data_IF_574169506104
#
_entry.id   IF_574169506104
#
_cell.length_a   1.000
_cell.length_b   1.000
_cell.length_c   1.000
_cell.angle_alpha   90.00
_cell.angle_beta   90.00
_cell.angle_gamma   90.00
#
_symmetry.space_group_name_H-M   'P 1'
#
loop_
_entity.id
_entity.type
_entity.pdbx_description
1 polymer ?
#
# COMPACT_ATOMS: atom_id res chain seq x y z
N UNK A 1 29.65 -61.19 -22.80
CA UNK A 1 29.55 -59.28 -22.26
C UNK A 1 30.96 -58.40 -21.60
N UNK A 2 31.77 -57.90 -22.65
CA UNK A 2 31.59 -56.87 -22.96
C UNK A 2 31.35 -55.69 -22.21
N UNK A 3 31.74 -54.66 -22.15
CA UNK A 3 33.31 -54.07 -22.00
C UNK A 3 33.01 -53.04 -21.19
N UNK A 4 33.93 -52.89 -20.49
CA UNK A 4 35.65 -51.92 -20.87
C UNK A 4 35.39 -50.42 -20.32
N UNK A 5 35.97 -49.88 -19.45
CA UNK A 5 36.48 -49.27 -18.98
C UNK A 5 36.67 -48.00 -19.71
N UNK A 6 36.93 -46.51 -19.91
CA UNK A 6 37.34 -45.66 -20.77
C UNK A 6 37.83 -44.19 -19.93
N UNK A 7 38.82 -44.50 -19.17
CA UNK A 7 39.13 -42.97 -18.61
C UNK A 7 40.06 -42.44 -20.13
N UNK A 8 39.84 -41.30 -20.37
CA UNK A 8 41.23 -40.49 -21.29
C UNK A 8 40.64 -39.07 -20.47
N UNK A 9 42.37 -38.50 -20.00
CA UNK A 9 42.80 -37.44 -19.58
C UNK A 9 43.29 -36.66 -20.76
N UNK A 10 43.18 -35.38 -20.67
CA UNK A 10 44.21 -34.47 -20.97
C UNK A 10 43.96 -34.16 -22.53
N UNK A 11 43.46 -32.82 -22.73
CA UNK A 11 44.05 -31.61 -23.22
C UNK A 11 43.87 -30.02 -23.07
N UNK A 12 44.84 -29.61 -22.42
CA UNK A 12 45.17 -28.22 -22.35
C UNK A 12 44.64 -27.66 -23.54
N UNK A 13 43.82 -26.38 -23.52
CA UNK A 13 44.07 -25.16 -24.61
C UNK A 13 43.42 -23.85 -23.89
N UNK A 14 44.21 -23.40 -23.54
CA UNK A 14 44.01 -21.30 -23.16
C UNK A 14 43.38 -20.74 -23.87
N UNK A 15 42.46 -20.30 -23.28
CA UNK A 15 41.85 -18.67 -24.00
C UNK A 15 41.67 -17.83 -22.33
N UNK A 16 42.47 -16.86 -23.17
CA UNK A 16 42.53 -15.98 -21.93
C UNK A 16 41.37 -14.64 -22.48
N UNK A 17 40.65 -14.91 -21.23
CA UNK A 17 39.35 -13.44 -21.66
C UNK A 17 39.10 -13.23 -20.19
N UNK A 18 39.84 -12.14 -20.20
CA UNK A 18 39.74 -10.60 -19.35
C UNK A 18 38.34 -10.72 -17.73
N UNK A 19 38.88 -10.53 -16.75
CA UNK A 19 38.86 -9.78 -15.85
C UNK A 19 37.36 -9.58 -15.43
N UNK A 20 36.39 -10.55 -15.13
CA UNK A 20 35.30 -10.41 -13.96
C UNK A 20 35.84 -9.86 -12.57
N UNK A 21 35.48 -8.10 -12.51
CA UNK A 21 35.54 -7.33 -11.34
C UNK A 21 33.75 -7.82 -11.36
N UNK A 22 33.66 -8.68 -10.07
CA UNK A 22 32.12 -8.65 -9.11
C UNK A 22 31.98 -8.13 -8.06
N UNK A 23 32.03 -6.47 -9.34
CA UNK A 23 31.22 -5.26 -8.45
C UNK A 23 30.38 -5.26 -7.40
N UNK A 24 29.76 -5.98 -6.33
CA UNK A 24 28.58 -6.03 -5.78
C UNK A 24 28.16 -5.11 -5.97
N UNK A 25 27.03 -4.18 -6.36
CA UNK A 25 26.37 -3.55 -6.29
C UNK A 25 24.99 -3.92 -5.17
N UNK A 26 25.62 -3.42 -3.79
CA UNK A 26 24.90 -3.37 -2.90
C UNK A 26 24.19 -1.96 -3.31
N UNK A 27 22.43 -2.42 -4.16
CA UNK A 27 22.07 -1.29 -4.06
C UNK A 27 21.25 -1.33 -3.05
N UNK A 28 21.63 -0.17 -2.06
CA UNK A 28 20.14 0.18 -1.17
C UNK A 28 18.71 0.14 -1.76
N UNK A 29 17.46 -0.22 -1.21
CA UNK A 29 16.59 -0.20 -1.83
C UNK A 29 15.60 1.08 -2.42
N UNK A 30 15.99 1.48 -3.71
CA UNK A 30 15.56 2.37 -4.13
C UNK A 30 14.44 2.31 -4.65
N UNK A 31 13.25 2.93 -3.29
CA UNK A 31 11.74 2.38 -3.17
C UNK A 31 11.49 3.48 -4.84
N UNK A 32 11.08 2.44 -5.87
CA UNK A 32 11.00 2.29 -7.25
C UNK A 32 9.77 2.83 -7.04
N UNK A 33 9.10 4.06 -6.91
CA UNK A 33 7.82 4.48 -7.20
C UNK A 33 6.96 4.26 -8.34
N UNK A 34 7.62 3.98 -8.94
CA UNK A 34 7.33 4.00 -10.45
C UNK A 34 6.60 2.72 -10.91
N UNK A 35 6.68 1.83 -10.06
CA UNK A 35 5.59 0.77 -11.15
C UNK A 35 4.73 0.40 -9.51
N UNK A 36 5.17 0.74 -8.74
CA UNK A 36 4.01 0.63 -7.03
C UNK A 36 2.59 1.46 -7.17
N UNK A 37 2.52 2.13 -7.59
CA UNK A 37 1.42 2.97 -7.76
C UNK A 37 0.17 2.16 -8.65
N UNK A 38 0.64 1.78 -9.88
CA UNK A 38 -0.13 0.83 -10.22
C UNK A 38 -0.50 -0.40 -9.55
N UNK A 39 -0.16 -1.11 -8.58
CA UNK A 39 -0.38 -1.86 -7.89
C UNK A 39 -1.00 -1.30 -6.43
N UNK A 40 -1.00 -0.21 -5.86
CA UNK A 40 -1.78 1.01 -5.47
C UNK A 40 -2.85 0.90 -5.12
N UNK A 41 -3.11 1.17 -7.03
CA UNK A 41 -4.84 1.62 -7.77
C UNK A 41 -5.61 0.18 -7.29
N UNK A 42 -4.79 -0.80 -7.96
CA UNK A 42 -5.32 -2.27 -7.95
C UNK A 42 -6.05 -2.61 -6.47
N UNK A 43 -4.90 -2.13 -4.99
CA UNK A 43 -5.66 -2.38 -3.73
C UNK A 43 -6.59 -1.45 -3.73
N UNK A 44 -6.11 -0.28 -3.70
CA UNK A 44 -7.60 0.63 -3.79
C UNK A 44 -9.15 0.17 -4.39
N UNK A 45 -8.71 -0.39 -5.74
CA UNK A 45 -10.08 -1.14 -6.21
C UNK A 45 -10.79 -2.27 -5.27
N UNK A 46 -9.66 -3.25 -5.31
CA UNK A 46 -9.92 -3.98 -4.23
C UNK A 46 -10.57 -3.85 -2.94
N UNK A 47 -10.28 -2.79 -2.02
CA UNK A 47 -10.98 -2.43 -1.09
C UNK A 47 -12.03 -1.46 -1.32
N UNK A 48 -12.62 -1.05 -2.02
CA UNK A 48 -13.53 -0.64 -2.76
C UNK A 48 -14.91 -1.87 -3.04
N UNK A 49 -14.27 -2.41 -3.50
CA UNK A 49 -15.11 -3.63 -4.18
C UNK A 49 -15.96 -4.60 -3.11
N UNK A 50 -15.02 -4.52 -1.81
CA UNK A 50 -15.00 -5.34 -0.98
C UNK A 50 -15.75 -4.51 0.22
N UNK A 51 -15.65 -3.16 -0.23
CA UNK A 51 -15.99 -2.42 1.04
C UNK A 51 -18.02 -2.40 0.52
N UNK A 52 -17.87 -2.19 -0.67
CA UNK A 52 -19.62 -2.01 -0.67
C UNK A 52 -20.16 -3.72 -1.01
N UNK A 53 -19.54 -4.48 -1.41
CA UNK A 53 -19.50 -5.88 -0.64
C UNK A 53 -19.80 -6.01 0.78
N UNK A 54 -19.89 -5.27 1.74
CA UNK A 54 -19.96 -5.54 3.19
C UNK A 54 -18.95 -6.37 3.64
N UNK A 55 -17.57 -6.32 3.30
CA UNK A 55 -16.76 -7.07 3.59
C UNK A 55 -15.66 -6.54 4.38
N UNK A 56 -16.18 -5.87 5.32
CA UNK A 56 -15.07 -4.61 5.93
C UNK A 56 -13.81 -4.95 6.22
N UNK A 57 -13.81 -6.80 7.12
CA UNK A 57 -12.02 -6.71 7.23
C UNK A 57 -11.43 -6.81 6.21
N UNK A 58 -11.76 -7.67 5.00
CA UNK A 58 -11.17 -7.90 3.55
C UNK A 58 -10.84 -6.43 2.99
N UNK A 59 -11.66 -5.53 3.59
CA UNK A 59 -11.98 -3.74 2.87
C UNK A 59 -10.33 -3.40 3.20
N UNK A 60 -10.55 -3.47 4.70
CA UNK A 60 -9.51 -2.17 5.13
C UNK A 60 -8.27 -2.91 5.17
N UNK A 61 -7.84 -3.92 4.79
CA UNK A 61 -6.95 -5.13 4.79
C UNK A 61 -5.93 -4.58 3.38
N UNK A 62 -7.23 -4.40 2.28
CA UNK A 62 -6.78 -3.65 0.67
C UNK A 62 -6.32 -2.16 0.72
N UNK A 63 -7.32 -1.10 1.81
CA UNK A 63 -7.13 -0.01 2.06
C UNK A 63 -5.72 0.10 2.46
N UNK A 64 -5.44 -0.36 3.71
CA UNK A 64 -4.01 -0.08 3.90
C UNK A 64 -2.90 -0.41 3.29
N UNK A 65 -2.76 -1.49 2.28
CA UNK A 65 -2.30 -2.12 1.20
C UNK A 65 -1.96 -1.01 0.09
N UNK A 66 -2.92 -0.23 -0.06
CA UNK A 66 -3.13 0.54 -0.90
C UNK A 66 -2.09 2.22 -0.75
N UNK A 67 -2.57 1.94 1.19
CA UNK A 67 -2.01 3.58 1.44
C UNK A 67 0.04 2.93 1.86
N UNK A 68 0.22 1.95 1.61
CA UNK A 68 1.08 1.52 2.07
C UNK A 68 2.30 1.43 0.89
N UNK A 69 1.32 1.11 -0.03
CA UNK A 69 2.45 1.11 -1.64
C UNK A 69 2.09 2.51 -2.05
N UNK A 70 1.69 3.31 -1.58
CA UNK A 70 1.23 5.12 -1.80
C UNK A 70 0.43 4.66 -3.22
N UNK A 71 -0.30 5.68 -3.34
CA UNK A 71 -1.33 6.37 -4.54
C UNK A 71 -0.79 7.26 -4.67
N UNK A 72 -0.79 7.82 -6.59
CA UNK A 72 -0.63 8.57 -6.87
C UNK A 72 -1.09 9.81 -7.05
N UNK A 73 -2.68 9.74 -7.18
CA UNK A 73 -3.76 10.85 -6.94
C UNK A 73 -3.98 11.14 -5.49
N UNK A 74 -3.70 12.54 -4.79
CA UNK A 74 -4.33 12.87 -3.69
C UNK A 74 -5.49 12.54 -3.24
N UNK A 75 -6.65 12.43 -3.80
CA UNK A 75 -7.61 12.18 -4.21
C UNK A 75 -8.21 10.64 -4.09
N UNK A 76 -7.20 9.83 -4.27
CA UNK A 76 -6.97 8.23 -4.21
C UNK A 76 -7.04 7.78 -2.74
N UNK A 77 -5.93 8.48 -2.43
CA UNK A 77 -5.58 8.61 -0.59
C UNK A 77 -6.05 9.15 -0.03
N UNK A 78 -7.35 10.12 -0.35
CA UNK A 78 -8.03 10.52 0.92
C UNK A 78 -9.22 9.67 0.76
N UNK A 79 -9.75 9.19 -0.50
CA UNK A 79 -10.84 7.67 -0.62
C UNK A 79 -10.19 7.02 0.17
N UNK A 80 -8.86 6.45 -0.04
CA UNK A 80 -8.80 5.14 1.10
C UNK A 80 -8.29 5.18 2.45
N UNK A 81 -8.39 6.46 2.70
CA UNK A 81 -8.66 6.76 4.56
C UNK A 81 -9.80 7.19 5.38
N UNK A 82 -11.03 7.92 3.56
CA UNK A 82 -12.17 7.67 3.85
C UNK A 82 -12.94 6.65 4.49
N UNK A 83 -12.39 5.52 3.80
CA UNK A 83 -13.18 4.28 3.70
C UNK A 83 -12.77 3.43 4.90
N UNK A 84 -11.48 3.39 4.82
CA UNK A 84 -10.52 3.25 6.45
C UNK A 84 -11.45 3.50 7.57
N UNK A 85 -11.11 4.88 7.81
CA UNK A 85 -11.67 5.64 8.76
C UNK A 85 -13.45 4.75 9.08
N UNK A 86 -14.05 4.74 8.18
CA UNK A 86 -15.90 4.43 8.28
C UNK A 86 -15.65 2.92 8.90
N UNK A 87 -15.06 2.13 8.50
CA UNK A 87 -14.57 0.63 8.74
C UNK A 87 -13.92 0.76 10.29
N UNK A 88 -13.05 1.68 10.61
CA UNK A 88 -12.87 1.35 11.62
C UNK A 88 -13.65 1.94 13.06
N UNK A 89 -14.01 3.13 12.17
CA UNK A 89 -15.32 3.75 12.96
C UNK A 89 -16.50 2.27 13.51
N UNK A 90 -17.19 1.46 13.05
CA UNK A 90 -18.05 0.67 12.87
C UNK A 90 -17.19 -0.92 13.92
N UNK A 91 -16.59 -0.82 13.34
CA UNK A 91 -15.75 -2.00 14.35
C UNK A 91 -15.09 -1.70 15.38
N UNK A 92 -15.16 -0.53 16.24
CA UNK A 92 -15.26 -0.24 17.48
C UNK A 92 -13.85 0.61 17.59
N UNK A 93 -12.88 0.41 16.49
CA UNK A 93 -11.85 1.25 16.97
C UNK A 93 -11.57 2.28 17.00
N UNK A 94 -12.28 3.50 17.92
CA UNK A 94 -11.95 4.47 17.78
C UNK A 94 -10.66 5.70 17.60
N UNK A 95 -9.52 5.04 18.36
CA UNK A 95 -8.25 5.37 17.55
C UNK A 95 -7.83 5.67 15.66
N UNK A 96 -8.07 4.46 15.32
CA UNK A 96 -7.57 4.24 14.22
C UNK A 96 -8.52 5.24 13.18
N UNK A 97 -9.87 4.97 13.61
CA UNK A 97 -11.21 6.03 13.23
C UNK A 97 -10.22 7.56 12.93
N UNK A 98 -9.90 7.76 14.20
CA UNK A 98 -9.42 9.00 14.27
C UNK A 98 -8.29 9.53 13.39
N UNK A 99 -7.33 8.66 13.77
CA UNK A 99 -6.18 8.84 12.71
C UNK A 99 -6.51 8.52 11.18
N UNK A 100 -7.47 7.84 10.55
CA UNK A 100 -7.46 8.00 9.27
C UNK A 100 -8.12 9.36 8.70
N UNK A 101 -9.29 10.15 9.65
CA UNK A 101 -9.63 11.06 9.01
C UNK A 101 -8.50 12.40 9.58
N UNK A 102 -7.27 12.36 10.74
CA UNK A 102 -6.63 13.08 10.52
C UNK A 102 -5.60 13.01 9.41
N UNK A 103 -5.40 11.66 9.15
CA UNK A 103 -4.21 11.95 7.81
C UNK A 103 -5.01 12.32 6.44
N UNK A 104 -6.05 12.08 6.79
CA UNK A 104 -7.68 12.54 5.28
C UNK A 104 -7.36 14.13 5.38
N UNK A 105 -7.74 14.95 6.37
CA UNK A 105 -7.60 16.06 6.84
C UNK A 105 -6.18 16.45 6.62
N UNK A 106 -5.29 15.88 6.58
CA UNK A 106 -3.96 16.56 6.60
C UNK A 106 -3.64 16.52 4.99
N UNK A 107 -3.73 16.16 4.15
CA UNK A 107 -3.95 15.91 2.81
C UNK A 107 -5.20 17.08 2.00
N UNK A 108 -6.38 16.75 2.64
CA UNK A 108 -7.37 17.55 1.87
C UNK A 108 -7.71 18.42 3.25
N UNK A 109 -7.63 19.74 3.50
CA UNK A 109 -8.12 19.88 4.73
C UNK A 109 -9.50 20.66 4.93
N UNK A 110 -9.90 20.88 3.85
CA UNK A 110 -11.35 21.55 3.10
C UNK A 110 -12.32 20.57 2.95
N UNK A 111 -11.68 19.07 2.60
CA UNK A 111 -12.68 18.05 2.94
C UNK A 111 -13.77 17.83 3.63
N UNK A 112 -14.97 17.49 3.03
CA UNK A 112 -16.14 17.57 3.99
C UNK A 112 -17.23 15.87 3.51
N UNK A 113 -17.36 15.10 4.77
CA UNK A 113 -18.22 14.24 4.62
C UNK A 113 -19.66 14.73 3.61
N UNK A 114 -19.86 13.44 2.25
CA UNK A 114 -21.12 13.99 2.06
C UNK A 114 -22.58 14.06 3.03
N UNK A 115 -23.52 15.14 2.46
CA UNK A 115 -24.63 14.80 3.45
C UNK A 115 -25.16 14.03 4.01
N UNK A 116 -25.15 12.78 3.23
CA UNK A 116 -25.84 11.25 3.57
C UNK A 116 -24.51 10.61 4.85
N UNK A 117 -23.48 11.34 4.61
CA UNK A 117 -22.41 10.96 5.20
C UNK A 117 -21.96 11.00 6.99
N UNK A 118 -22.33 12.39 7.00
CA UNK A 118 -22.41 13.66 7.89
C UNK A 118 -23.32 13.17 9.54
N UNK A 119 -24.30 12.62 9.11
CA UNK A 119 -25.50 12.18 10.05
C UNK A 119 -25.11 10.86 10.77
N UNK A 120 -24.19 9.66 10.38
CA UNK A 120 -23.86 8.36 11.00
C UNK A 120 -23.82 8.51 12.30
N UNK A 121 -23.68 7.83 12.92
CA UNK A 121 -23.59 7.53 14.30
C UNK A 121 -22.78 7.34 15.18
N UNK A 122 -21.74 6.53 14.59
CA UNK A 122 -20.45 5.55 14.58
C UNK A 122 -19.47 6.82 14.11
N UNK A 123 -19.24 7.74 13.40
CA UNK A 123 -18.28 8.14 12.52
C UNK A 123 -18.53 9.47 12.39
N UNK A 124 -19.66 10.37 12.43
CA UNK A 124 -20.11 12.10 12.37
C UNK A 124 -19.43 12.47 13.53
N UNK A 125 -19.39 12.14 14.49
CA UNK A 125 -19.03 12.62 15.44
C UNK A 125 -17.73 12.74 15.74
N UNK A 126 -16.77 11.61 15.40
CA UNK A 126 -15.18 11.59 15.42
C UNK A 126 -14.84 12.76 13.98
N UNK A 127 -15.12 12.31 13.07
CA UNK A 127 -14.90 13.72 11.92
C UNK A 127 -14.89 14.98 12.34
N UNK A 128 -16.30 15.27 13.08
CA UNK A 128 -16.37 16.43 13.75
C UNK A 128 -15.39 17.25 14.67
N UNK A 129 -14.93 16.17 15.72
CA UNK A 129 -13.91 16.26 16.31
C UNK A 129 -12.47 16.42 16.24
N UNK A 130 -12.25 15.93 14.91
CA UNK A 130 -10.79 16.10 14.02
C UNK A 130 -10.61 16.88 13.74
N UNK A 131 -11.85 17.34 12.82
CA UNK A 131 -11.77 18.38 11.91
C UNK A 131 -11.63 20.26 12.81
N UNK A 132 -12.45 19.95 13.22
CA UNK A 132 -12.79 21.35 14.60
C UNK A 132 -10.63 21.07 15.01
N UNK A 133 -10.37 19.88 15.49
CA UNK A 133 -8.94 19.97 15.87
C UNK A 133 -8.22 20.02 14.97
N UNK A 134 -8.07 19.79 13.82
CA UNK A 134 -7.50 20.91 12.39
C UNK A 134 -7.68 21.95 12.04
N UNK A 135 -8.70 23.12 12.23
CA UNK A 135 -8.58 24.17 11.60
C UNK A 135 -8.59 25.20 13.12
N UNK A 136 -8.07 24.32 14.27
CA UNK A 136 -7.47 25.21 15.45
C UNK A 136 -6.06 25.36 15.54
N UNK A 137 -5.44 24.33 14.61
CA UNK A 137 -3.95 24.78 14.53
C UNK A 137 -2.84 25.60 13.66
#
# INVERSE_FOLDING_TARGET
MISRFGRVAGTVLCVLMLSACATRQGSAPVVDHGRNWQSAQLALEQGRQRYEQGRYEQALLWLEEALTLGLRNPEDTVEAHKLAAFIACVQSRPGDCRRHFTELLAIDPDFELARAEVGHPMWGPVFSEVKRSATVR
#
